data_IF_990623776862
#
_entry.id   IF_990623776862
#
_cell.length_a   1.000
_cell.length_b   1.000
_cell.length_c   1.000
_cell.angle_alpha   90.00
_cell.angle_beta   90.00
_cell.angle_gamma   90.00
#
_symmetry.space_group_name_H-M   'P 1'
#
loop_
_entity.id
_entity.type
_entity.pdbx_description
1 polymer ?
#
# COMPACT_ATOMS: atom_id res chain seq x y z
N UNK A 1 -1.76 26.38 -4.07
CA UNK A 1 -2.75 26.20 -3.04
C UNK A 1 -3.68 24.90 -4.45
N UNK A 2 -3.41 23.84 -3.79
CA UNK A 2 -4.18 22.64 -4.35
C UNK A 2 -5.56 22.91 -3.94
N UNK A 3 -6.51 23.26 -4.89
CA UNK A 3 -7.94 23.13 -5.01
C UNK A 3 -8.65 22.08 -4.59
N UNK A 4 -9.77 21.66 -3.44
CA UNK A 4 -10.13 20.43 -3.64
C UNK A 4 -11.46 20.06 -4.65
N UNK A 5 -11.03 19.75 -5.54
CA UNK A 5 -11.95 19.62 -7.15
C UNK A 5 -12.89 18.45 -7.12
N UNK A 6 -12.39 17.13 -5.88
CA UNK A 6 -13.53 16.58 -5.90
C UNK A 6 -13.81 15.85 -4.58
N UNK A 7 -15.33 15.34 -4.14
CA UNK A 7 -15.86 14.99 -3.11
C UNK A 7 -16.33 13.61 -3.62
N UNK A 8 -16.10 13.00 -2.11
CA UNK A 8 -16.86 11.34 -1.61
C UNK A 8 -17.08 11.49 -0.89
N UNK A 9 -18.18 10.74 -0.53
CA UNK A 9 -19.39 10.42 0.35
C UNK A 9 -19.09 9.00 0.83
N UNK A 10 -18.96 9.37 1.99
CA UNK A 10 -18.70 7.64 2.74
C UNK A 10 -19.43 8.00 4.02
N UNK A 11 -20.45 6.75 4.10
CA UNK A 11 -21.06 6.34 5.41
C UNK A 11 -20.32 5.79 6.66
N UNK A 12 -20.41 5.78 7.56
CA UNK A 12 -19.99 5.54 8.51
C UNK A 12 -21.76 5.27 9.86
N UNK A 13 -21.24 4.36 10.55
CA UNK A 13 -21.89 4.04 11.45
C UNK A 13 -22.14 5.10 12.62
N UNK A 14 -22.73 4.65 13.64
CA UNK A 14 -23.07 5.67 14.83
C UNK A 14 -21.87 6.11 16.02
N UNK A 15 -21.62 5.08 16.03
CA UNK A 15 -20.19 4.65 17.04
C UNK A 15 -19.11 5.06 16.24
N UNK A 16 -18.65 4.50 15.23
CA UNK A 16 -17.61 5.33 14.77
C UNK A 16 -17.32 6.65 14.02
N UNK A 17 -18.61 7.10 13.44
CA UNK A 17 -19.39 8.83 13.61
C UNK A 17 -18.77 9.76 14.96
N UNK A 18 -19.18 8.85 16.04
CA UNK A 18 -18.97 9.59 17.09
C UNK A 18 -17.35 9.64 17.91
N UNK A 19 -16.95 8.71 17.30
CA UNK A 19 -15.14 8.75 17.77
C UNK A 19 -14.43 9.86 16.93
N UNK A 20 -15.06 9.76 15.53
CA UNK A 20 -15.03 10.55 14.63
C UNK A 20 -14.81 12.12 14.95
N UNK A 21 -15.75 12.55 15.72
CA UNK A 21 -15.92 13.65 16.22
C UNK A 21 -15.00 14.38 17.32
N UNK A 22 -14.88 12.72 17.99
CA UNK A 22 -14.18 13.58 19.50
C UNK A 22 -12.87 13.61 19.12
N UNK A 23 -12.12 12.55 18.37
CA UNK A 23 -10.87 12.89 17.91
C UNK A 23 -10.34 14.34 17.09
N UNK A 24 -11.60 14.68 16.06
CA UNK A 24 -11.71 15.91 15.42
C UNK A 24 -11.79 17.24 16.45
N UNK A 25 -12.80 16.64 17.53
CA UNK A 25 -12.74 18.09 18.29
C UNK A 25 -11.19 17.94 19.15
N UNK A 26 -10.52 17.15 19.84
CA UNK A 26 -9.58 16.26 20.23
C UNK A 26 -8.40 17.65 19.80
N UNK A 27 -8.25 17.36 18.30
CA UNK A 27 -7.18 18.22 17.65
C UNK A 27 -7.63 19.56 16.68
N UNK A 28 -9.10 19.78 17.45
CA UNK A 28 -9.41 21.22 17.19
C UNK A 28 -9.72 21.37 15.64
N UNK A 29 -9.95 20.59 14.91
CA UNK A 29 -9.96 20.86 13.19
C UNK A 29 -11.53 19.84 13.28
N UNK A 30 -11.94 20.15 11.59
CA UNK A 30 -13.00 19.90 10.59
C UNK A 30 -12.58 18.21 10.93
N UNK A 31 -14.05 17.59 10.57
CA UNK A 31 -14.31 15.77 10.67
C UNK A 31 -13.65 15.63 9.18
N UNK A 32 -13.80 16.83 8.49
CA UNK A 32 -13.01 16.16 6.77
C UNK A 32 -12.04 16.82 6.73
N UNK A 33 -10.88 17.20 7.51
CA UNK A 33 -9.81 17.74 7.57
C UNK A 33 -9.28 16.26 8.17
N UNK A 34 -9.48 15.69 9.63
CA UNK A 34 -9.42 14.76 10.00
C UNK A 34 -9.22 13.62 9.05
N UNK A 35 -10.26 12.74 8.67
CA UNK A 35 -10.84 12.10 7.66
C UNK A 35 -9.60 12.20 6.59
N UNK A 36 -9.12 13.47 6.41
CA UNK A 36 -7.96 13.64 4.87
C UNK A 36 -6.50 12.56 5.72
N UNK A 37 -6.39 13.86 6.59
CA UNK A 37 -4.93 13.51 7.37
C UNK A 37 -4.84 12.19 7.97
N UNK A 38 -5.76 11.31 7.97
CA UNK A 38 -5.53 10.07 8.58
C UNK A 38 -5.56 9.34 6.88
N UNK A 39 -6.08 9.62 5.61
CA UNK A 39 -6.12 9.17 4.56
C UNK A 39 -4.56 9.08 4.46
N UNK A 40 -4.28 10.78 4.42
CA UNK A 40 -2.79 10.84 3.62
C UNK A 40 -1.63 10.08 4.57
N UNK A 41 -1.95 10.04 5.56
CA UNK A 41 -0.58 8.75 6.41
C UNK A 41 -1.14 7.59 6.28
N UNK A 42 -2.10 6.84 5.75
CA UNK A 42 -2.03 5.86 5.52
C UNK A 42 -1.51 5.13 4.03
N UNK A 43 -1.67 6.44 3.55
CA UNK A 43 -1.03 6.59 1.57
C UNK A 43 0.21 6.30 1.77
N UNK A 44 0.56 7.47 2.71
CA UNK A 44 2.47 7.88 2.94
C UNK A 44 2.99 6.31 3.61
N UNK A 45 2.23 6.06 4.62
CA UNK A 45 2.95 4.60 5.12
C UNK A 45 3.27 3.44 4.07
N UNK A 46 1.87 3.46 3.86
CA UNK A 46 1.95 2.55 2.21
C UNK A 46 3.48 2.53 1.25
N UNK A 47 3.16 3.58 1.06
CA UNK A 47 4.57 4.07 0.07
C UNK A 47 5.87 4.05 0.87
N UNK A 48 5.85 4.16 1.73
CA UNK A 48 7.22 4.07 2.23
C UNK A 48 7.94 2.71 2.78
N UNK A 49 6.16 1.41 3.51
CA UNK A 49 6.57 0.07 3.16
C UNK A 49 7.09 -0.27 2.07
N UNK A 50 6.52 0.15 1.08
CA UNK A 50 7.14 -0.46 -0.13
C UNK A 50 8.38 -0.31 -0.90
N UNK A 51 8.22 1.25 -0.38
CA UNK A 51 9.99 1.75 -0.62
C UNK A 51 11.02 1.14 0.47
N UNK A 52 11.01 0.76 1.15
CA UNK A 52 11.49 -0.18 2.20
C UNK A 52 11.41 -1.68 2.09
N UNK A 53 10.75 -2.50 1.74
CA UNK A 53 10.53 -3.93 0.59
C UNK A 53 11.33 -3.94 -0.49
N UNK A 54 11.15 -2.58 -1.43
CA UNK A 54 12.18 -2.59 -2.75
C UNK A 54 13.85 -2.48 -2.11
N UNK A 55 13.97 -1.69 -1.01
CA UNK A 55 15.33 -1.41 -1.03
C UNK A 55 16.06 -2.33 -0.27
N UNK A 56 15.31 -3.02 0.68
CA UNK A 56 15.60 -4.47 1.21
C UNK A 56 15.97 -5.66 0.23
N UNK A 57 14.83 -5.81 -1.05
CA UNK A 57 15.31 -6.76 -1.92
C UNK A 57 16.30 -6.03 -3.05
N UNK A 58 16.39 -5.43 -3.53
CA UNK A 58 17.75 -4.87 -3.59
C UNK A 58 18.99 -5.22 -3.29
N UNK A 59 19.44 -4.40 -1.76
CA UNK A 59 20.18 -5.01 -1.14
C UNK A 59 20.39 -6.08 -1.07
N UNK A 60 19.42 -7.32 -1.01
CA UNK A 60 19.38 -8.62 -1.29
C UNK A 60 20.29 -8.97 -2.56
N UNK A 61 20.03 -8.26 -3.21
CA UNK A 61 20.41 -9.16 -4.67
C UNK A 61 21.90 -8.44 -5.10
N UNK A 62 22.62 -8.61 -4.39
CA UNK A 62 23.98 -8.18 -4.28
C UNK A 62 24.90 -9.39 -3.02
N UNK A 63 23.80 -9.59 -2.18
CA UNK A 63 24.52 -10.45 -0.92
C UNK A 63 24.07 -11.98 -1.37
N UNK A 64 23.64 -12.54 -1.86
CA UNK A 64 23.09 -13.96 -2.89
C UNK A 64 24.32 -13.94 -4.26
N UNK A 65 25.23 -14.72 -4.15
CA UNK A 65 26.24 -14.97 -6.01
C UNK A 65 24.52 -15.51 -6.50
N UNK A 66 24.26 -14.98 -7.41
CA UNK A 66 23.15 -15.33 -8.44
C UNK A 66 23.85 -16.29 -9.50
N UNK A 67 23.37 -17.09 -9.34
CA UNK A 67 23.61 -18.20 -10.95
C UNK A 67 23.23 -17.98 -11.84
N UNK A 68 24.75 -18.05 -12.59
CA UNK A 68 24.60 -17.43 -13.96
C UNK A 68 23.75 -18.22 -14.84
N UNK A 69 22.91 -18.38 -14.12
CA UNK A 69 21.44 -19.17 -15.74
C UNK A 69 21.56 -18.51 -17.00
N UNK A 70 21.50 -19.04 -17.82
CA UNK A 70 21.43 -18.56 -19.33
C UNK A 70 19.85 -18.14 -19.20
N UNK A 71 19.81 -16.96 -19.71
CA UNK A 71 18.37 -16.56 -20.16
C UNK A 71 18.12 -16.93 -20.76
N UNK A 72 18.31 -17.76 -22.02
CA UNK A 72 17.88 -18.66 -23.17
C UNK A 72 17.14 -20.05 -22.67
N UNK A 73 17.54 -20.09 -21.42
CA UNK A 73 17.49 -21.26 -20.86
C UNK A 73 16.27 -21.19 -19.52
N UNK A 74 15.85 -20.11 -19.74
CA UNK A 74 14.70 -19.61 -18.46
C UNK A 74 13.67 -19.06 -19.48
N UNK A 75 13.50 -18.52 -20.49
CA UNK A 75 12.76 -18.02 -21.16
C UNK A 75 11.77 -18.93 -21.66
N UNK A 76 12.03 -20.06 -21.81
CA UNK A 76 11.43 -21.08 -22.80
C UNK A 76 10.61 -22.38 -22.10
N UNK A 77 10.63 -22.07 -20.56
CA UNK A 77 10.05 -22.99 -19.30
C UNK A 77 8.95 -22.24 -19.18
N UNK A 78 7.38 -22.33 -20.00
CA UNK A 78 6.58 -22.42 -19.30
C UNK A 78 5.75 -22.97 -18.20
N UNK A 79 6.22 -23.97 -18.20
CA UNK A 79 5.83 -25.11 -17.36
C UNK A 79 6.26 -25.27 -15.33
N UNK A 80 7.38 -24.47 -15.04
CA UNK A 80 7.98 -24.58 -13.64
C UNK A 80 7.31 -23.87 -12.50
N UNK A 81 6.03 -23.25 -13.00
CA UNK A 81 5.27 -22.97 -12.04
C UNK A 81 4.14 -23.86 -11.17
N UNK A 82 4.46 -24.07 -10.15
CA UNK A 82 3.77 -25.36 -9.62
C UNK A 82 2.22 -24.72 -9.23
N UNK A 83 1.87 -23.17 -9.09
CA UNK A 83 0.98 -22.42 -8.09
C UNK A 83 -0.15 -22.48 -9.33
N UNK A 84 -0.87 -23.07 -10.33
CA UNK A 84 -1.80 -22.74 -11.56
C UNK A 84 -1.66 -24.08 -12.01
N UNK A 85 -2.01 -25.34 -10.88
CA UNK A 85 -2.60 -26.34 -10.66
C UNK A 85 -3.17 -27.23 -9.75
N UNK A 86 -4.46 -26.42 -9.36
CA UNK A 86 -5.58 -26.71 -8.54
C UNK A 86 -6.41 -25.45 -8.20
N UNK A 87 -7.52 -25.36 -9.22
CA UNK A 87 -8.82 -24.96 -9.71
C UNK A 87 -9.45 -24.81 -10.76
N UNK A 88 -9.74 -26.41 -10.94
CA UNK A 88 -10.90 -26.57 -12.36
C UNK A 88 -11.87 -27.65 -11.48
#
# INVERSE_FOLDING_TARGET
>A
MTTLDRRVQVLFDEELYGRLVAEAREERISIGAFIRDAVDERLDRRRADVQAALHRLWASADEVPQPAEDWEDIKDDPLDRPVLRDNS
#
